data_IF_935860182353
#
_entry.id   IF_935860182353
#
_cell.length_a   1.000
_cell.length_b   1.000
_cell.length_c   1.000
_cell.angle_alpha   90.00
_cell.angle_beta   90.00
_cell.angle_gamma   90.00
#
_symmetry.space_group_name_H-M   'P 1'
#
loop_
_entity.id
_entity.type
_entity.pdbx_description
1 polymer ?
#
# COMPACT_ATOMS: atom_id res chain seq x y z
N UNK A 1 10.19 -30.41 27.46
CA UNK A 1 8.83 -29.56 27.65
C UNK A 1 9.29 -28.38 28.35
N UNK A 2 10.29 -27.85 29.09
CA UNK A 2 10.65 -26.49 29.17
C UNK A 2 11.03 -25.42 28.29
N UNK A 3 11.94 -26.03 27.02
CA UNK A 3 12.59 -25.65 25.92
C UNK A 3 11.37 -25.53 25.06
N UNK A 4 10.30 -26.57 24.77
CA UNK A 4 9.41 -25.58 23.75
C UNK A 4 8.23 -25.08 24.03
N UNK A 5 8.03 -24.74 26.02
CA UNK A 5 7.07 -23.74 26.08
C UNK A 5 7.58 -22.36 26.29
N UNK A 6 9.32 -22.23 26.44
CA UNK A 6 10.22 -21.35 26.37
C UNK A 6 9.84 -20.72 24.72
N UNK A 7 10.23 -21.70 23.93
CA UNK A 7 9.86 -21.03 22.31
C UNK A 7 8.45 -20.95 21.70
N UNK A 8 7.60 -21.30 22.57
CA UNK A 8 5.87 -20.92 22.10
C UNK A 8 5.76 -19.38 23.01
N UNK A 9 6.33 -19.20 23.65
CA UNK A 9 5.59 -18.67 25.05
C UNK A 9 5.21 -16.76 23.85
N UNK A 10 5.89 -16.71 23.40
CA UNK A 10 5.05 -14.87 22.41
C UNK A 10 4.45 -15.61 20.97
N UNK A 11 3.98 -17.13 20.76
CA UNK A 11 3.65 -17.51 19.70
C UNK A 11 2.06 -16.94 19.79
N UNK A 12 1.42 -16.05 19.06
CA UNK A 12 0.47 -15.44 19.14
C UNK A 12 -1.41 -16.96 19.04
N UNK A 13 -0.62 -18.01 18.51
CA UNK A 13 -1.77 -19.25 18.22
C UNK A 13 -1.73 -19.76 19.42
N UNK A 14 -0.80 -19.49 20.44
CA UNK A 14 -0.92 -20.24 21.36
C UNK A 14 -1.64 -19.53 22.43
N UNK A 15 -1.43 -18.44 22.43
CA UNK A 15 -1.82 -17.35 23.27
C UNK A 15 -3.80 -17.00 23.00
N UNK A 16 -3.79 -17.32 22.26
CA UNK A 16 -5.36 -17.39 21.78
C UNK A 16 -6.32 -18.82 21.86
N UNK A 17 -7.76 -18.31 22.12
CA UNK A 17 -8.57 -19.24 22.55
C UNK A 17 -9.26 -19.73 21.49
N UNK A 18 -10.13 -21.18 21.45
CA UNK A 18 -10.67 -21.52 20.29
C UNK A 18 -11.70 -20.62 19.18
N UNK A 19 -12.20 -19.92 19.89
CA UNK A 19 -13.37 -18.81 19.87
C UNK A 19 -12.79 -17.81 18.92
N UNK A 20 -11.57 -17.82 19.13
CA UNK A 20 -10.58 -16.03 18.91
C UNK A 20 -10.01 -16.86 17.88
N UNK A 21 -9.52 -17.75 17.25
CA UNK A 21 -9.03 -18.44 16.03
C UNK A 21 -10.25 -18.07 14.72
N UNK A 22 -11.76 -18.07 14.86
CA UNK A 22 -12.41 -17.96 13.91
C UNK A 22 -12.59 -16.74 13.53
N UNK A 23 -12.27 -15.72 15.03
CA UNK A 23 -12.55 -14.36 14.50
C UNK A 23 -10.63 -14.27 13.55
N UNK A 24 -9.49 -14.55 14.17
CA UNK A 24 -8.23 -14.01 13.14
C UNK A 24 -8.73 -14.93 11.76
N UNK A 25 -9.54 -15.53 10.80
CA UNK A 25 -9.82 -16.43 9.64
C UNK A 25 -10.67 -15.44 9.38
N UNK A 26 -12.05 -14.95 9.83
CA UNK A 26 -12.88 -14.09 9.42
C UNK A 26 -12.33 -12.77 8.91
N UNK A 27 -11.30 -11.79 9.61
CA UNK A 27 -10.09 -10.79 9.88
C UNK A 27 -9.62 -10.93 8.13
N UNK A 28 -9.00 -12.45 8.45
CA UNK A 28 -7.79 -12.53 7.05
C UNK A 28 -8.52 -12.41 6.03
N UNK A 29 -10.33 -13.40 5.72
CA UNK A 29 -11.16 -12.72 4.84
C UNK A 29 -11.04 -11.99 4.40
N UNK A 30 -11.56 -10.87 5.14
CA UNK A 30 -11.81 -9.41 4.32
C UNK A 30 -10.59 -8.72 4.37
N UNK A 31 -9.41 -9.32 4.79
CA UNK A 31 -8.04 -8.36 4.45
C UNK A 31 -7.58 -9.21 2.92
N UNK A 32 -7.90 -10.51 2.71
CA UNK A 32 -7.61 -11.03 1.27
C UNK A 32 -8.66 -10.22 0.59
N UNK A 33 -10.01 -10.01 0.70
CA UNK A 33 -10.99 -9.05 -0.39
C UNK A 33 -9.95 -7.85 -0.63
N UNK A 34 -10.22 -7.54 0.80
CA UNK A 34 -9.48 -5.75 0.19
C UNK A 34 -8.10 -5.97 -0.52
N UNK A 35 -7.53 -6.78 -0.09
CA UNK A 35 -5.63 -6.95 -1.39
C UNK A 35 -6.38 -7.38 -3.15
N UNK A 36 -7.57 -8.02 -2.70
CA UNK A 36 -8.02 -8.27 -4.35
C UNK A 36 -8.62 -6.89 -4.97
N UNK A 37 -9.14 -5.94 -4.21
CA UNK A 37 -9.86 -5.31 -5.02
C UNK A 37 -9.15 -3.62 -4.92
N UNK A 38 -8.04 -3.64 -4.07
CA UNK A 38 -7.06 -2.75 -3.71
C UNK A 38 -5.78 -2.94 -4.46
N UNK A 39 -5.52 -3.20 -6.03
CA UNK A 39 -4.42 -3.19 -6.11
C UNK A 39 -3.25 -2.20 -6.79
N UNK A 40 -4.06 -1.05 -6.59
CA UNK A 40 -2.87 0.06 -7.19
C UNK A 40 -3.82 1.31 -5.40
N UNK A 41 -2.81 2.14 -5.07
CA UNK A 41 -3.05 3.54 -4.08
C UNK A 41 -4.52 4.10 -4.60
N UNK A 42 -4.89 4.06 -5.31
CA UNK A 42 -6.05 4.96 -5.72
C UNK A 42 -7.21 4.08 -5.61
N UNK A 43 -6.98 2.72 -5.77
CA UNK A 43 -8.14 1.79 -5.69
C UNK A 43 -8.02 1.22 -3.67
N UNK A 44 -6.68 1.21 -3.74
CA UNK A 44 -6.98 1.19 -1.80
C UNK A 44 -7.92 2.43 -1.56
N UNK A 45 -7.20 3.71 -1.84
CA UNK A 45 -8.18 4.65 -1.16
C UNK A 45 -9.42 4.83 -1.30
N UNK A 46 -10.12 4.22 -2.52
CA UNK A 46 -11.55 4.06 -2.95
C UNK A 46 -11.95 3.72 -2.21
N UNK A 47 -11.39 2.16 -1.97
CA UNK A 47 -11.78 1.08 -0.43
C UNK A 47 -12.29 1.21 0.45
N UNK A 48 -10.98 2.07 0.84
CA UNK A 48 -11.20 2.48 2.41
C UNK A 48 -12.43 4.01 2.50
N UNK A 49 -12.72 5.21 1.08
CA UNK A 49 -13.55 5.84 1.38
C UNK A 49 -15.08 4.85 1.28
N UNK A 50 -15.51 4.04 0.52
CA UNK A 50 -16.46 3.04 0.53
C UNK A 50 -16.65 2.75 1.79
N UNK A 51 -15.64 1.66 2.35
CA UNK A 51 -15.91 1.30 3.19
C UNK A 51 -16.14 2.00 4.41
N UNK A 52 -15.59 3.36 4.94
CA UNK A 52 -15.53 4.26 5.98
C UNK A 52 -17.16 4.68 5.72
N UNK A 53 -17.58 5.44 4.78
CA UNK A 53 -18.95 6.11 4.64
C UNK A 53 -20.16 4.81 4.68
N UNK A 54 -20.03 3.64 4.78
CA UNK A 54 -21.04 2.69 5.23
C UNK A 54 -21.10 2.29 6.55
N UNK A 55 -19.71 2.85 7.21
CA UNK A 55 -19.97 2.89 8.90
C UNK A 55 -20.09 4.12 9.23
N UNK A 56 -20.42 5.43 8.64
CA UNK A 56 -21.14 6.43 9.27
C UNK A 56 -19.95 7.56 8.86
N UNK A 57 -18.87 7.70 8.52
CA UNK A 57 -18.75 8.71 8.19
C UNK A 57 -18.63 9.55 6.98
N UNK A 58 -18.39 10.74 7.47
CA UNK A 58 -18.65 11.86 6.56
C UNK A 58 -17.63 13.10 5.56
N UNK A 59 -18.30 12.92 4.67
CA UNK A 59 -16.92 14.34 3.57
C UNK A 59 -16.62 15.06 4.88
N UNK A 60 -15.73 15.96 5.17
CA UNK A 60 -15.54 17.14 5.51
C UNK A 60 -16.12 18.23 5.21
N UNK A 61 -16.30 17.80 3.90
CA UNK A 61 -16.86 19.47 2.68
C UNK A 61 -17.89 19.13 3.35
N UNK A 62 -18.96 17.95 3.67
CA UNK A 62 -20.38 18.29 3.96
C UNK A 62 -20.69 18.51 5.26
N UNK A 63 -19.55 19.07 5.99
CA UNK A 63 -19.78 18.91 7.84
C UNK A 63 -19.59 20.84 7.96
N UNK A 64 -20.77 21.38 8.26
CA UNK A 64 -20.50 22.96 8.41
C UNK A 64 -19.62 23.20 10.16
N UNK A 65 -19.89 22.02 11.08
CA UNK A 65 -19.09 22.25 12.49
C UNK A 65 -18.94 20.82 13.14
N UNK A 66 -17.51 20.65 13.73
CA UNK A 66 -17.11 19.23 14.21
C UNK A 66 -17.83 18.99 15.97
N UNK A 67 -18.35 17.48 16.35
CA UNK A 67 -18.48 18.02 17.34
C UNK A 67 -17.63 16.46 18.12
N UNK A 68 -17.91 16.68 19.06
CA UNK A 68 -17.07 15.19 19.81
C UNK A 68 -17.97 13.37 19.58
N UNK A 69 -17.43 12.50 18.98
CA UNK A 69 -18.53 11.35 18.12
C UNK A 69 -18.26 11.69 17.02
N UNK A 70 -18.29 12.88 16.33
CA UNK A 70 -18.11 13.21 14.76
C UNK A 70 -17.46 12.01 13.71
N UNK A 71 -17.44 11.43 12.94
CA UNK A 71 -16.87 10.86 12.03
C UNK A 71 -16.88 11.68 10.72
N UNK A 72 -15.45 11.76 10.27
CA UNK A 72 -14.81 12.29 9.28
C UNK A 72 -14.31 11.88 8.16
N UNK A 73 -14.63 11.50 6.96
CA UNK A 73 -13.45 10.97 6.18
C UNK A 73 -13.16 12.20 4.99
N UNK A 74 -12.06 12.47 4.75
CA UNK A 74 -11.14 13.12 4.30
C UNK A 74 -10.47 12.44 3.09
N UNK A 75 -10.60 13.22 1.57
CA UNK A 75 -10.28 12.27 0.59
C UNK A 75 -9.17 13.31 0.14
N UNK A 76 -8.03 13.53 -0.51
CA UNK A 76 -7.13 13.98 -1.08
C UNK A 76 -6.55 13.62 -2.52
N UNK A 77 -6.71 13.96 -3.58
CA UNK A 77 -6.58 13.49 -5.37
C UNK A 77 -6.81 12.42 -5.37
N UNK A 78 -7.84 11.21 -4.70
CA UNK A 78 -8.37 10.18 -4.90
C UNK A 78 -6.98 9.24 -4.46
N UNK A 79 -5.78 9.38 -3.66
CA UNK A 79 -4.67 8.65 -3.31
C UNK A 79 -4.42 8.80 -2.13
N UNK A 80 -5.35 9.43 -1.22
CA UNK A 80 -5.09 9.90 0.11
C UNK A 80 -6.34 9.95 0.97
N UNK A 81 -6.67 9.25 2.11
CA UNK A 81 -8.09 9.30 2.80
C UNK A 81 -7.18 9.19 4.14
N UNK A 82 -8.40 10.30 4.82
CA UNK A 82 -8.00 9.98 6.69
C UNK A 82 -9.28 9.91 6.86
N UNK A 83 -8.99 9.18 8.18
CA UNK A 83 -10.68 8.81 9.08
C UNK A 83 -10.18 9.16 10.26
N UNK A 84 -10.88 10.36 10.62
CA UNK A 84 -11.15 10.50 11.75
C UNK A 84 -11.79 11.18 12.78
N UNK A 85 -12.19 10.77 13.97
CA UNK A 85 -12.90 9.92 15.10
C UNK A 85 -12.64 11.43 16.08
N UNK A 86 -13.37 12.56 15.96
CA UNK A 86 -13.54 13.70 16.56
C UNK A 86 -13.56 13.40 18.38
N UNK A 87 -12.90 13.46 19.30
CA UNK A 87 -12.76 13.22 20.53
C UNK A 87 -13.07 14.44 21.57
N UNK A 88 -13.10 13.84 22.63
CA UNK A 88 -13.78 14.97 23.92
C UNK A 88 -13.13 16.27 24.14
N UNK A 89 -11.74 15.94 24.26
CA UNK A 89 -10.55 16.79 24.43
C UNK A 89 -11.11 18.00 22.76
N UNK A 90 -10.27 19.63 23.13
CA UNK A 90 -9.86 20.36 22.25
C UNK A 90 -8.77 19.62 21.55
N UNK A 91 -9.44 19.97 20.24
CA UNK A 91 -8.06 19.70 19.25
C UNK A 91 -6.48 20.10 19.45
N UNK A 92 -6.14 21.29 20.26
CA UNK A 92 -4.69 22.11 20.87
C UNK A 92 -4.31 20.81 21.92
N UNK A 93 -4.91 19.72 22.40
CA UNK A 93 -4.60 19.09 23.08
C UNK A 93 -3.71 17.78 22.21
N UNK A 94 -4.03 17.83 21.20
CA UNK A 94 -3.10 16.51 20.29
C UNK A 94 -3.95 15.37 19.76
N UNK A 95 -4.01 14.75 19.11
CA UNK A 95 -4.40 14.01 18.28
C UNK A 95 -3.57 13.02 18.60
N UNK A 96 -4.25 11.27 18.50
CA UNK A 96 -3.66 9.73 17.82
C UNK A 96 -3.71 9.56 16.87
N UNK A 97 -2.71 9.47 16.29
CA UNK A 97 -2.54 9.32 14.76
C UNK A 97 -1.91 7.91 14.52
N UNK A 98 -2.71 7.00 13.76
CA UNK A 98 -1.97 5.81 12.78
C UNK A 98 -1.79 6.57 11.82
N UNK A 99 -0.60 6.12 10.70
CA UNK A 99 -0.10 6.25 9.67
C UNK A 99 0.64 5.35 9.16
N UNK A 100 -0.38 4.86 7.98
CA UNK A 100 0.22 3.84 6.89
C UNK A 100 0.33 4.21 5.45
N UNK A 101 1.30 3.99 4.45
CA UNK A 101 1.49 3.90 3.56
C UNK A 101 0.34 2.63 2.20
N UNK A 102 -0.20 3.62 0.90
CA UNK A 102 -1.03 2.17 0.00
C UNK A 102 -0.75 2.09 -1.12
N UNK A 103 1.06 3.11 -1.32
CA UNK A 103 1.19 2.46 -2.43
C UNK A 103 2.06 1.57 -2.51
N UNK A 104 2.34 0.78 -3.45
CA UNK A 104 3.03 -0.28 -3.47
C UNK A 104 4.14 -0.71 -4.64
N UNK A 105 5.51 -1.36 -4.44
CA UNK A 105 6.28 -1.20 -5.84
C UNK A 105 5.39 -2.13 -7.35
N UNK A 106 5.83 -1.10 -8.35
CA UNK A 106 5.32 -1.64 -8.97
C UNK A 106 5.67 -1.22 -10.84
N UNK A 107 5.19 -1.23 -11.49
CA UNK A 107 5.72 -0.95 -13.02
C UNK A 107 4.60 -0.25 -13.86
N UNK A 108 5.39 1.11 -13.87
CA UNK A 108 4.10 2.55 -14.16
C UNK A 108 4.62 2.15 -16.11
N UNK A 109 3.37 2.37 -16.28
CA UNK A 109 3.93 3.25 -18.29
C UNK A 109 4.69 4.13 -18.14
N UNK A 110 5.51 4.08 -18.92
CA UNK A 110 6.40 5.70 -19.68
C UNK A 110 5.38 6.68 -20.26
N UNK A 111 5.20 8.04 -20.47
CA UNK A 111 4.47 9.02 -20.94
C UNK A 111 3.84 8.13 -22.98
N UNK A 112 5.11 7.99 -23.22
CA UNK A 112 4.90 7.11 -25.04
C UNK A 112 4.87 5.48 -24.75
N UNK A 113 4.22 4.94 -24.20
CA UNK A 113 4.54 3.33 -23.89
C UNK A 113 4.32 2.54 -25.04
N UNK A 114 3.75 2.98 -26.15
CA UNK A 114 3.29 1.80 -26.55
C UNK A 114 4.23 1.59 -28.30
N UNK A 115 4.63 0.94 -28.58
CA UNK A 115 5.55 0.58 -29.52
C UNK A 115 5.15 -0.55 -30.30
N UNK A 116 6.38 -0.70 -31.22
CA UNK A 116 6.18 -2.74 -32.13
C UNK A 116 7.35 -2.53 -32.29
N UNK A 117 7.97 -4.21 -31.47
CA UNK A 117 9.05 -5.00 -32.45
C UNK A 117 9.26 -5.91 -32.68
N UNK A 118 9.80 -6.44 -34.09
CA UNK A 118 10.07 -7.74 -33.95
C UNK A 118 8.67 -8.84 -33.91
N UNK A 119 7.38 -7.97 -34.52
CA UNK A 119 6.39 -8.90 -34.99
C UNK A 119 5.42 -8.56 -33.49
N UNK A 120 5.74 -7.78 -32.51
CA UNK A 120 4.99 -7.56 -31.67
C UNK A 120 4.45 -6.01 -31.06
N UNK A 121 3.37 -6.49 -30.38
CA UNK A 121 3.16 -4.50 -30.00
C UNK A 121 3.32 -4.77 -27.85
N UNK A 122 4.28 -3.58 -27.48
CA UNK A 122 4.85 -3.64 -26.44
C UNK A 122 4.55 -2.42 -25.79
N UNK A 123 4.42 -2.33 -24.20
CA UNK A 123 4.33 -1.36 -23.33
C UNK A 123 5.77 -1.32 -22.83
N UNK A 124 6.11 -0.26 -22.69
CA UNK A 124 7.49 0.62 -22.08
C UNK A 124 7.32 0.97 -20.67
N UNK A 125 7.97 0.23 -20.06
CA UNK A 125 7.44 0.81 -18.13
C UNK A 125 8.74 1.21 -17.56
N UNK A 126 8.65 2.14 -16.80
CA UNK A 126 9.57 2.44 -15.42
C UNK A 126 9.24 2.26 -14.21
N UNK A 127 10.10 1.43 -13.34
CA UNK A 127 9.59 0.89 -12.23
C UNK A 127 9.36 1.90 -11.58
N UNK A 128 8.19 1.25 -10.42
CA UNK A 128 8.15 2.23 -9.38
C UNK A 128 8.64 1.86 -7.81
N UNK A 129 9.15 1.95 -6.95
CA UNK A 129 9.49 1.35 -6.11
C UNK A 129 10.90 0.35 -6.08
N UNK A 130 11.27 0.32 -4.55
CA UNK A 130 12.35 -0.61 -4.55
C UNK A 130 12.11 -2.16 -5.03
N UNK A 131 12.02 -2.58 -6.92
CA UNK A 131 11.92 -3.82 -7.02
C UNK A 131 12.79 -4.67 -7.14
N UNK A 132 12.89 -5.99 -6.55
CA UNK A 132 13.82 -7.05 -7.27
C UNK A 132 13.01 -7.51 -8.73
N UNK A 133 13.74 -6.90 -9.70
CA UNK A 133 13.27 -6.82 -11.35
C UNK A 133 13.24 -8.35 -11.69
N UNK A 134 13.82 -9.31 -11.11
CA UNK A 134 13.95 -10.68 -11.52
C UNK A 134 12.56 -11.71 -11.48
N UNK A 135 11.81 -10.74 -10.19
CA UNK A 135 10.41 -11.63 -10.17
C UNK A 135 9.27 -11.02 -11.23
N UNK A 136 9.88 -10.19 -12.06
CA UNK A 136 8.61 -9.62 -12.65
C UNK A 136 8.92 -9.92 -14.03
N UNK A 137 9.38 -11.07 -14.32
CA UNK A 137 9.44 -11.41 -15.62
C UNK A 137 8.70 -12.78 -15.61
N UNK A 138 7.90 -13.44 -16.64
CA UNK A 138 7.40 -14.89 -17.40
C UNK A 138 6.25 -15.14 -15.31
N UNK A 139 5.68 -13.73 -15.78
CA UNK A 139 4.86 -13.74 -14.52
C UNK A 139 3.36 -13.16 -15.32
N UNK A 140 1.76 -13.50 -15.00
CA UNK A 140 0.82 -12.82 -15.38
C UNK A 140 1.03 -11.61 -14.56
N UNK A 141 0.25 -10.32 -15.51
CA UNK A 141 0.62 -9.32 -14.92
C UNK A 141 -1.03 -8.78 -15.50
N UNK A 142 -1.56 -7.62 -14.66
CA UNK A 142 -2.97 -7.11 -14.38
C UNK A 142 -2.38 -5.65 -14.63
N UNK A 143 -3.35 -4.61 -15.93
CA UNK A 143 -2.77 -3.57 -16.17
C UNK A 143 -4.18 -2.66 -15.36
N UNK A 144 -4.12 -2.07 -14.26
CA UNK A 144 -5.00 -0.90 -13.43
C UNK A 144 -4.10 0.68 -13.81
N UNK A 145 -5.05 1.62 -14.32
CA UNK A 145 -4.66 2.41 -14.10
C UNK A 145 -5.75 3.72 -14.74
N UNK A 146 -5.68 5.14 -14.41
CA UNK A 146 -6.72 6.17 -14.74
C UNK A 146 -6.15 7.08 -16.00
N UNK A 147 -6.94 7.46 -17.19
CA UNK A 147 -6.58 8.28 -18.36
C UNK A 147 -7.52 9.51 -17.83
N UNK A 148 -6.54 10.86 -18.17
CA UNK A 148 -7.57 11.81 -18.43
C UNK A 148 -7.31 12.31 -19.74
N UNK A 149 -8.36 12.38 -20.16
CA UNK A 149 -8.37 12.76 -21.63
C UNK A 149 -8.44 14.23 -21.64
N UNK A 150 -7.86 14.85 -22.98
CA UNK A 150 -8.48 16.26 -23.22
C UNK A 150 -8.99 17.36 -23.25
N UNK A 151 -10.58 16.74 -23.62
CA UNK A 151 -12.01 17.16 -23.29
C UNK A 151 -12.41 16.88 -21.62
N UNK A 152 -11.34 16.69 -20.44
CA UNK A 152 -11.28 16.78 -19.39
C UNK A 152 -12.03 15.45 -18.53
N UNK A 153 -12.69 14.74 -19.05
CA UNK A 153 -13.11 13.18 -18.80
C UNK A 153 -11.75 12.13 -18.47
N UNK A 154 -12.61 11.35 -17.78
CA UNK A 154 -11.44 10.53 -16.72
C UNK A 154 -11.95 8.95 -16.65
N UNK A 155 -11.09 8.54 -17.71
CA UNK A 155 -11.48 6.94 -17.63
C UNK A 155 -10.45 6.14 -16.86
N UNK A 156 -11.41 5.05 -15.98
CA UNK A 156 -10.34 3.86 -15.24
C UNK A 156 -10.71 2.55 -16.64
N UNK A 157 -9.28 1.88 -16.30
CA UNK A 157 -9.02 0.86 -17.12
C UNK A 157 -8.31 -0.16 -15.97
N UNK A 158 -9.36 -1.29 -15.98
CA UNK A 158 -8.63 -2.18 -15.66
C UNK A 158 -8.98 -3.80 -16.16
N UNK A 159 -7.80 -4.42 -16.37
CA UNK A 159 -7.46 -5.64 -17.23
C UNK A 159 -6.77 -6.70 -16.56
N UNK A 160 -7.25 -7.86 -16.16
CA UNK A 160 -6.38 -9.19 -16.04
C UNK A 160 -6.91 -9.44 -14.70
N UNK A 161 -7.82 -8.84 -14.06
CA UNK A 161 -8.47 -8.92 -12.49
C UNK A 161 -9.94 -10.22 -12.97
N UNK A 162 -10.38 -10.24 -13.78
CA UNK A 162 -12.14 -10.69 -14.14
C UNK A 162 -11.52 -12.35 -14.79
N UNK A 163 -12.03 -13.05 -14.48
CA UNK A 163 -12.24 -14.56 -15.23
C UNK A 163 -12.80 -14.64 -16.84
N UNK A 164 -11.67 -14.79 -17.55
CA UNK A 164 -11.31 -15.10 -19.09
C UNK A 164 -10.95 -13.55 -19.40
N UNK A 165 -10.79 -12.68 -18.58
CA UNK A 165 -9.63 -11.29 -19.10
C UNK A 165 -8.40 -11.69 -19.66
N UNK A 166 -8.21 -11.32 -20.46
CA UNK A 166 -6.44 -11.55 -20.82
C UNK A 166 -5.24 -11.05 -19.92
N UNK A 167 -4.39 -11.68 -19.32
CA UNK A 167 -3.24 -10.70 -18.93
C UNK A 167 -2.52 -10.72 -19.70
N UNK A 168 -1.58 -9.88 -18.79
CA UNK A 168 -0.03 -9.53 -19.64
C UNK A 168 1.53 -10.43 -19.09
N UNK A 169 2.30 -9.92 -20.00
CA UNK A 169 3.45 -10.76 -19.05
C UNK A 169 4.89 -10.08 -19.99
N UNK A 170 5.85 -10.37 -18.89
CA UNK A 170 7.50 -9.74 -19.52
C UNK A 170 8.01 -11.03 -19.48
N UNK A 171 8.31 -11.13 -21.28
CA UNK A 171 9.39 -12.16 -21.32
C UNK A 171 10.84 -12.20 -21.09
N UNK A 172 11.21 -13.50 -20.62
CA UNK A 172 12.31 -13.84 -19.75
C UNK A 172 13.16 -14.53 -20.89
N UNK A 173 14.51 -14.45 -21.21
CA UNK A 173 15.49 -15.52 -21.50
C UNK A 173 15.24 -16.55 -21.37
N UNK A 174 15.21 -17.58 -21.97
CA UNK A 174 14.87 -18.73 -22.19
C UNK A 174 16.88 -19.65 -21.65
N UNK A 175 16.72 -20.81 -20.81
CA UNK A 175 18.10 -21.24 -20.35
C UNK A 175 18.87 -21.49 -21.39
N UNK A 176 18.31 -22.10 -22.01
CA UNK A 176 19.34 -22.58 -23.46
C UNK A 176 20.06 -21.48 -23.88
N UNK A 177 19.79 -20.08 -24.05
CA UNK A 177 20.42 -18.78 -25.03
C UNK A 177 20.94 -17.91 -23.39
N UNK A 178 20.35 -18.07 -22.28
CA UNK A 178 20.32 -16.95 -21.33
C UNK A 178 22.13 -17.31 -20.78
N UNK A 179 23.06 -17.82 -21.47
CA UNK A 179 24.51 -17.98 -20.91
C UNK A 179 25.27 -17.08 -20.03
N UNK A 180 25.25 -15.71 -21.38
CA UNK A 180 25.75 -14.48 -20.81
C UNK A 180 24.68 -13.83 -19.56
N UNK A 181 23.34 -13.83 -19.79
CA UNK A 181 22.37 -13.34 -18.77
C UNK A 181 22.55 -13.90 -17.51
N UNK A 182 23.13 -15.26 -17.24
CA UNK A 182 23.18 -16.12 -16.13
C UNK A 182 24.43 -15.82 -15.61
N UNK A 183 25.49 -15.54 -15.81
CA UNK A 183 26.91 -15.05 -15.59
C UNK A 183 26.77 -13.54 -15.27
N UNK A 184 26.20 -12.62 -15.29
CA UNK A 184 25.60 -11.48 -14.24
C UNK A 184 25.45 -11.89 -13.07
N UNK A 185 25.52 -10.52 -11.95
CA UNK A 185 25.22 -10.45 -10.88
C UNK A 185 23.14 -10.00 -11.11
N UNK A 186 22.84 -11.04 -9.63
CA UNK A 186 21.46 -11.01 -10.45
C UNK A 186 20.63 -9.25 -10.43
N UNK A 187 20.81 -8.34 -10.06
CA UNK A 187 21.00 -7.10 -9.92
C UNK A 187 21.04 -6.60 -11.19
N UNK A 188 21.48 -7.10 -12.28
CA UNK A 188 22.24 -6.83 -13.75
C UNK A 188 21.98 -7.49 -14.79
N UNK A 189 21.31 -8.98 -14.91
CA UNK A 189 20.71 -10.04 -15.76
C UNK A 189 19.36 -9.23 -16.09
N UNK A 190 18.87 -8.57 -15.32
CA UNK A 190 17.44 -8.28 -15.94
C UNK A 190 17.38 -6.47 -15.30
N UNK A 191 17.83 -5.72 -16.60
CA UNK A 191 17.51 -4.26 -16.19
C UNK A 191 16.28 -3.61 -16.42
N UNK A 192 15.58 -2.13 -15.82
CA UNK A 192 14.94 -1.66 -16.02
C UNK A 192 14.28 -1.61 -17.54
N UNK A 193 14.86 -1.33 -18.14
CA UNK A 193 14.39 -1.01 -19.92
C UNK A 193 14.07 -2.11 -20.66
N UNK A 194 14.28 -3.33 -20.03
CA UNK A 194 14.25 -4.70 -20.39
C UNK A 194 12.72 -4.99 -19.78
N UNK A 195 12.26 -4.62 -18.56
CA UNK A 195 10.75 -4.32 -18.34
C UNK A 195 9.54 -4.17 -19.36
N UNK A 196 9.29 -4.43 -20.32
CA UNK A 196 8.81 -4.58 -21.50
C UNK A 196 7.67 -5.67 -21.41
N UNK A 197 6.27 -4.47 -21.44
CA UNK A 197 5.19 -6.00 -21.39
C UNK A 197 4.63 -6.15 -22.69
N UNK A 198 4.49 -7.55 -23.20
CA UNK A 198 3.64 -8.12 -24.36
C UNK A 198 2.02 -7.92 -24.12
N UNK A 199 2.00 -6.96 -25.12
CA UNK A 199 0.66 -6.71 -25.17
C UNK A 199 -0.37 -6.58 -26.80
N UNK A 200 0.60 -6.97 -27.69
CA UNK A 200 -0.26 -7.93 -28.89
C UNK A 200 0.71 -8.42 -29.76
N UNK A 201 0.06 -9.30 -30.42
CA UNK A 201 0.83 -9.41 -31.89
C UNK A 201 0.45 -10.25 -33.20
N UNK A 202 -0.97 -10.06 -33.27
CA UNK A 202 -1.67 -9.99 -34.29
C UNK A 202 -1.97 -8.91 -34.76
N UNK A 203 -1.62 -9.03 -36.81
CA UNK A 203 -1.30 -7.85 -37.10
C UNK A 203 -2.34 -7.15 -37.73
N UNK A 204 -2.76 -6.14 -38.22
CA UNK A 204 -3.81 -4.93 -39.10
C UNK A 204 -2.65 -5.25 -40.44
N UNK A 205 -3.44 -6.23 -41.87
CA UNK A 205 -2.93 -6.15 -43.00
C UNK A 205 -2.96 -4.86 -43.62
N UNK A 206 -4.32 -4.27 -43.23
CA UNK A 206 -4.23 -3.10 -43.76
C UNK A 206 -3.64 -1.83 -43.71
N UNK A 207 -2.83 -2.14 -42.48
CA UNK A 207 -1.88 -0.36 -41.75
C UNK A 207 -0.79 -0.64 -43.11
N UNK A 208 -0.73 0.99 -43.07
CA UNK A 208 1.07 1.37 -43.83
C UNK A 208 2.23 1.17 -43.13
N UNK A 209 1.97 1.12 -41.39
CA UNK A 209 2.59 1.42 -40.54
C UNK A 209 1.92 0.62 -39.13
N UNK A 210 3.05 0.37 -38.20
CA UNK A 210 2.77 0.29 -37.06
C UNK A 210 1.63 -1.06 -36.92
N UNK A 211 1.99 -1.82 -37.54
CA UNK A 211 0.93 -3.35 -37.75
C UNK A 211 0.51 -4.03 -36.88
N UNK A 212 1.84 -3.91 -35.84
CA UNK A 212 1.18 -5.01 -34.85
C UNK A 212 0.42 -3.71 -33.67
N UNK A 213 1.16 -2.89 -33.33
CA UNK A 213 0.29 -1.72 -32.81
C UNK A 213 -0.83 -0.74 -33.19
N UNK A 214 -1.55 -0.70 -34.17
CA UNK A 214 -1.90 -0.32 -34.30
C UNK A 214 -3.39 -1.14 -34.20
N UNK A 215 -3.81 -1.93 -34.49
CA UNK A 215 -4.77 -2.80 -33.53
C UNK A 215 -5.06 -3.14 -31.94
N UNK A 216 -4.31 -3.02 -31.64
CA UNK A 216 -4.23 -2.44 -29.67
C UNK A 216 -4.54 -1.12 -29.64
N UNK A 217 -4.21 -0.06 -30.46
CA UNK A 217 -4.29 1.48 -30.15
C UNK A 217 -6.11 0.94 -30.76
N UNK A 218 -6.83 0.25 -31.84
CA UNK A 218 -8.09 0.00 -32.20
C UNK A 218 -8.91 -0.55 -31.12
N UNK A 219 -8.60 -1.42 -30.16
CA UNK A 219 -9.06 -2.09 -29.04
C UNK A 219 -9.40 -1.24 -28.22
N UNK A 220 -8.53 -0.41 -27.81
CA UNK A 220 -7.90 0.90 -26.60
C UNK A 220 -9.43 1.53 -26.73
N UNK A 221 -9.30 2.12 -28.05
CA UNK A 221 -10.34 3.30 -28.34
C UNK A 221 -11.86 2.81 -28.67
N UNK A 222 -12.07 1.30 -28.95
CA UNK A 222 -13.24 0.92 -29.11
C UNK A 222 -13.83 0.43 -27.23
N UNK A 223 -12.30 -0.10 -26.38
CA UNK A 223 -13.34 -0.33 -25.05
C UNK A 223 -13.48 1.00 -24.58
N UNK A 224 -12.69 1.74 -24.68
CA UNK A 224 -11.79 3.01 -23.56
C UNK A 224 -11.98 4.30 -24.23
N UNK A 225 -12.56 4.54 -25.72
CA UNK A 225 -12.37 5.55 -26.38
C UNK A 225 -11.45 6.16 -26.19
N UNK A 226 -10.21 5.56 -25.85
CA UNK A 226 -9.06 6.33 -25.52
C UNK A 226 -7.34 6.54 -27.17
N UNK A 227 -7.10 7.87 -27.24
CA UNK A 227 -6.20 7.29 -28.30
C UNK A 227 -4.81 7.21 -27.93
N UNK A 228 -3.43 7.34 -28.60
CA UNK A 228 -2.17 7.60 -28.48
C UNK A 228 -2.06 8.06 -27.11
N UNK A 229 -2.23 9.22 -27.68
CA UNK A 229 -1.62 10.56 -26.99
C UNK A 229 -2.38 10.88 -25.58
N UNK A 230 -3.57 10.27 -25.50
CA UNK A 230 -3.77 10.10 -23.59
C UNK A 230 -3.38 9.62 -23.29
N UNK A 231 -2.24 8.48 -23.15
CA UNK A 231 -1.06 8.14 -22.07
C UNK A 231 -0.06 8.92 -21.76
N UNK A 232 0.02 10.45 -22.12
CA UNK A 232 0.51 11.47 -22.09
C UNK A 232 -0.05 12.33 -20.38
N UNK A 233 -1.20 11.99 -20.13
CA UNK A 233 -1.69 12.23 -18.87
C UNK A 233 -2.62 10.93 -18.71
N UNK A 234 -1.73 9.80 -18.55
CA UNK A 234 -2.74 8.82 -17.94
C UNK A 234 -1.30 8.09 -16.93
N UNK A 235 -2.05 7.69 -15.85
CA UNK A 235 -1.31 7.02 -14.99
C UNK A 235 -2.03 5.29 -14.87
N UNK A 236 -0.99 4.55 -15.61
CA UNK A 236 -0.99 3.16 -15.22
C UNK A 236 -0.42 2.40 -14.79
N UNK A 237 -0.62 1.29 -14.58
CA UNK A 237 -0.13 0.53 -13.53
C UNK A 237 0.10 -1.12 -13.73
N UNK A 238 1.49 -1.94 -13.97
CA UNK A 238 1.13 -3.22 -14.00
C UNK A 238 1.85 -3.77 -12.97
N UNK A 239 0.52 -4.47 -12.58
CA UNK A 239 1.04 -5.28 -10.81
C UNK A 239 0.53 -7.24 -11.42
N UNK A 240 1.10 -7.74 -10.56
CA UNK A 240 0.95 -9.32 -10.75
C UNK A 240 -0.56 -9.37 -10.59
N UNK A 241 -0.65 -10.42 -11.63
CA UNK A 241 -2.29 -11.22 -11.71
C UNK A 241 -3.03 -11.94 -10.32
N UNK A 242 -2.14 -12.45 -9.83
CA UNK A 242 -2.04 -13.44 -8.66
C UNK A 242 -3.37 -12.96 -7.52
N UNK A 243 -4.24 -13.26 -7.24
CA UNK A 243 -5.12 -13.07 -6.34
C UNK A 243 -4.64 -13.73 -5.03
N UNK A 244 -5.11 -12.95 -3.95
CA UNK A 244 -4.74 -13.05 -2.19
C UNK A 244 -4.98 -14.72 -2.08
N UNK A 245 -4.04 -15.15 -1.33
CA UNK A 245 -4.77 -16.70 -1.07
C UNK A 245 -4.05 -16.91 0.34
N UNK A 246 -4.89 -17.77 0.96
CA UNK A 246 -4.05 -18.53 2.19
C UNK A 246 -2.44 -19.22 1.78
N UNK A 247 -1.48 -19.36 2.19
CA UNK A 247 -0.39 -20.01 2.00
C UNK A 247 -0.16 -20.77 3.65
N UNK A 248 0.29 -22.44 3.41
CA UNK A 248 0.46 -23.25 3.96
C UNK A 248 -0.61 -24.44 4.37
N UNK A 249 -0.24 -25.41 4.84
CA UNK A 249 -0.84 -26.85 4.75
C UNK A 249 -2.07 -26.17 6.44
N UNK A 250 -1.83 -25.58 6.74
CA UNK A 250 -2.53 -25.40 7.87
C UNK A 250 -2.68 -23.56 7.92
N UNK A 251 -3.00 -23.22 6.59
CA UNK A 251 -3.75 -21.49 6.24
C UNK A 251 -3.53 -20.58 7.20
N UNK A 252 -2.17 -20.54 7.82
CA UNK A 252 -1.91 -20.02 8.88
C UNK A 252 -0.98 -18.51 8.71
N UNK A 253 -1.13 -17.94 6.71
CA UNK A 253 -0.08 -17.32 6.40
C UNK A 253 -1.34 -16.98 5.57
N UNK A 254 -0.93 -15.18 4.95
CA UNK A 254 -1.88 -14.89 3.54
C UNK A 254 -0.65 -14.32 2.51
N UNK A 255 -0.84 -14.69 1.49
CA UNK A 255 0.29 -14.47 0.54
C UNK A 255 -0.48 -13.32 -0.78
N UNK A 256 0.02 -12.53 -1.04
CA UNK A 256 -0.40 -11.88 -1.86
C UNK A 256 0.62 -10.31 -2.59
N UNK A 257 0.19 -9.59 -3.09
CA UNK A 257 0.88 -8.75 -3.93
C UNK A 257 0.43 -7.42 -3.11
N UNK A 258 1.50 -6.69 -2.73
CA UNK A 258 1.31 -5.11 -2.44
C UNK A 258 0.30 -5.67 -0.60
N UNK A 259 1.37 -6.44 0.14
CA UNK A 259 0.83 -6.07 1.40
C UNK A 259 1.79 -5.40 2.11
N UNK A 260 2.70 -4.76 1.68
CA UNK A 260 3.49 -3.80 1.70
C UNK A 260 2.74 -2.46 1.50
N UNK A 261 2.32 -1.29 2.08
CA UNK A 261 2.01 -1.68 3.78
C UNK A 261 0.53 -1.73 3.93
N UNK A 262 -0.38 -1.88 3.09
CA UNK A 262 -1.51 -2.39 2.62
C UNK A 262 -2.41 -3.37 4.28
N UNK A 263 -1.43 -4.26 4.67
CA UNK A 263 -1.43 -5.30 5.64
C UNK A 263 -1.32 -3.79 6.87
N UNK A 264 -1.07 -2.76 7.20
CA UNK A 264 -1.04 -1.98 8.30
C UNK A 264 -1.90 -1.07 8.22
N UNK A 265 -2.14 -0.79 7.08
CA UNK A 265 -3.56 -0.10 6.18
C UNK A 265 -4.50 -0.42 6.56
N UNK A 266 -5.34 -2.34 6.24
CA UNK A 266 -6.49 -2.74 6.27
C UNK A 266 -6.69 -3.22 8.05
N UNK A 267 -5.34 -3.17 9.31
CA UNK A 267 -5.66 -2.98 10.00
C UNK A 267 -6.00 -1.65 10.50
N UNK A 268 -5.31 -0.41 10.18
CA UNK A 268 -5.88 0.97 10.67
C UNK A 268 -6.84 0.86 10.20
N UNK A 269 -7.82 0.81 9.43
CA UNK A 269 -8.90 1.07 8.84
C UNK A 269 -9.94 0.14 9.41
N UNK A 270 -9.85 -0.96 9.83
CA UNK A 270 -11.10 -1.64 10.83
C UNK A 270 -10.67 -0.96 12.50
N UNK A 271 -9.90 -0.74 12.87
CA UNK A 271 -9.45 0.36 14.01
C UNK A 271 -10.38 1.54 13.81
N UNK A 272 -10.49 2.14 13.10
CA UNK A 272 -11.07 3.37 12.88
C UNK A 272 -12.42 3.02 12.73
N UNK A 273 -12.82 2.26 12.71
CA UNK A 273 -14.09 1.77 12.11
C UNK A 273 -15.00 1.62 13.39
N UNK A 274 -14.25 0.97 14.61
CA UNK A 274 -14.59 0.54 15.78
C UNK A 274 -14.56 1.89 16.74
N UNK A 275 -13.82 2.82 16.48
CA UNK A 275 -13.25 3.63 17.32
C UNK A 275 -14.72 4.47 17.20
N UNK A 276 -15.65 5.03 18.49
CA UNK A 276 -17.19 5.55 18.77
C UNK A 276 -16.40 7.27 19.01
N UNK A 277 -16.23 7.42 20.10
CA UNK A 277 -15.98 8.51 21.03
C UNK A 277 -14.95 8.70 21.61
N UNK A 278 -13.63 8.97 21.45
CA UNK A 278 -12.49 8.84 21.95
C UNK A 278 -12.32 10.21 23.06
N UNK A 279 -11.40 9.65 24.07
CA UNK A 279 -11.52 11.50 24.73
C UNK A 279 -10.05 12.40 24.21
N UNK A 280 -9.33 11.73 22.96
CA UNK A 280 -8.56 12.69 22.03
C UNK A 280 -8.89 12.27 20.89
N UNK A 281 -8.70 13.37 19.83
CA UNK A 281 -9.02 12.91 18.04
C UNK A 281 -8.15 12.13 17.76
N UNK A 282 -9.52 11.07 16.91
CA UNK A 282 -7.96 9.98 16.53
C UNK A 282 -8.34 9.75 15.62
N UNK A 283 -7.00 9.73 14.53
CA UNK A 283 -6.73 9.98 13.26
C UNK A 283 -6.64 8.48 12.59
N UNK A 284 -6.81 7.96 11.70
CA UNK A 284 -6.01 6.89 10.47
C UNK A 284 -5.59 7.95 9.47
N UNK A 285 -4.54 8.18 8.88
CA UNK A 285 -4.01 8.56 7.74
C UNK A 285 -3.72 7.24 6.34
N UNK A 286 -3.73 7.54 5.70
CA UNK A 286 -3.53 6.61 4.41
C UNK A 286 -2.59 7.51 3.56
N UNK A 287 -1.60 6.93 3.12
CA UNK A 287 -0.81 7.89 2.21
C UNK A 287 -0.22 7.37 0.89
N UNK A 288 0.20 8.32 -0.05
CA UNK A 288 1.08 7.71 -0.74
C UNK A 288 2.27 8.45 -1.30
N UNK A 289 2.82 7.15 -1.72
CA UNK A 289 4.43 7.68 -2.62
C UNK A 289 6.14 7.34 -1.10
N UNK A 290 5.22 6.76 -0.18
CA UNK A 290 6.18 5.84 0.47
C UNK A 290 7.63 5.22 0.07
N UNK A 291 7.29 4.86 -1.09
CA UNK A 291 8.02 3.55 -1.77
C UNK A 291 9.24 4.60 -2.58
N UNK A 292 8.95 5.82 -2.85
CA UNK A 292 9.69 6.24 -3.85
C UNK A 292 10.57 7.79 -2.49
N UNK A 293 10.37 7.55 -1.19
CA UNK A 293 10.98 8.50 -0.08
C UNK A 293 9.98 9.24 0.26
N UNK A 294 8.40 9.54 0.00
CA UNK A 294 8.05 10.32 0.65
C UNK A 294 7.66 11.63 0.10
N UNK A 295 7.95 11.70 -1.18
CA UNK A 295 7.95 12.86 -1.73
C UNK A 295 6.88 13.28 -2.43
N UNK A 296 6.25 14.44 -3.35
CA UNK A 296 5.56 15.06 -3.80
C UNK A 296 4.37 15.52 -3.09
N UNK A 297 3.06 15.52 -3.94
CA UNK A 297 1.70 16.09 -3.41
C UNK A 297 1.19 15.45 -2.53
N UNK A 298 1.47 14.22 -2.63
CA UNK A 298 0.31 13.26 -1.63
C UNK A 298 1.36 12.34 -0.71
N UNK A 299 2.60 13.33 -0.64
CA UNK A 299 4.10 12.41 0.02
C UNK A 299 3.97 12.80 1.48
N UNK A 300 4.18 12.62 2.49
CA UNK A 300 4.22 13.02 3.42
C UNK A 300 5.23 13.81 4.21
N UNK A 301 5.95 14.25 3.11
CA UNK A 301 7.06 15.51 3.30
C UNK A 301 6.10 16.48 2.62
N UNK A 302 4.69 16.34 2.27
CA UNK A 302 4.29 17.54 2.40
C UNK A 302 3.46 18.07 3.24
N UNK A 303 2.83 19.99 3.12
CA UNK A 303 2.26 20.22 3.84
C UNK A 303 0.61 19.45 4.34
N UNK A 304 0.56 18.35 3.96
CA UNK A 304 -0.37 17.44 4.16
C UNK A 304 -1.17 17.16 5.58
N UNK A 305 -0.37 16.91 6.45
CA UNK A 305 -0.40 16.87 7.85
C UNK A 305 -1.17 18.62 8.16
N UNK A 306 -0.58 19.52 7.92
CA UNK A 306 -0.48 20.76 9.00
C UNK A 306 -1.60 21.38 7.82
N UNK A 307 -2.15 20.73 6.73
CA UNK A 307 -3.48 21.13 6.18
C UNK A 307 -4.56 20.26 6.72
N UNK A 308 -4.40 19.18 6.78
CA UNK A 308 -5.41 18.40 7.58
C UNK A 308 -6.38 18.93 8.95
N UNK A 309 -4.74 19.00 9.67
CA UNK A 309 -5.13 20.05 11.11
C UNK A 309 -5.51 20.93 10.90
N UNK A 310 -5.72 22.15 10.17
CA UNK A 310 -5.59 23.45 9.86
C UNK A 310 -7.29 23.48 9.50
N UNK A 311 -7.52 22.16 8.49
CA UNK A 311 -9.17 22.47 8.40
C UNK A 311 -10.24 21.40 9.17
N UNK A 312 -9.54 20.74 9.75
CA UNK A 312 -10.46 19.60 11.17
C UNK A 312 -10.55 21.08 12.60
N UNK A 313 -9.56 21.78 12.28
CA UNK A 313 -10.08 22.77 13.71
C UNK A 313 -10.74 24.32 13.06
N UNK A 314 -10.71 24.53 11.90
CA UNK A 314 -11.66 25.52 11.19
C UNK A 314 -12.87 25.27 11.63
N UNK A 315 -13.32 24.04 11.34
CA UNK A 315 -14.71 23.58 11.67
C UNK A 315 -14.92 23.25 12.57
N UNK A 316 -13.93 23.34 13.99
CA UNK A 316 -14.06 23.56 15.07
C UNK A 316 -14.63 24.80 15.80
N UNK A 317 -13.97 25.79 14.95
CA UNK A 317 -14.28 27.55 14.94
C UNK A 317 -13.17 27.94 15.97
N UNK A 318 -12.28 27.66 15.60
CA UNK A 318 -10.56 27.92 16.33
C UNK A 318 -9.43 27.79 15.12
N UNK A 319 -9.57 27.85 14.15
CA UNK A 319 -8.32 28.02 13.44
C UNK A 319 -7.59 29.07 13.51
N UNK A 320 -6.39 28.98 14.47
CA UNK A 320 -5.37 29.42 14.41
C UNK A 320 -4.09 29.33 14.58
N UNK A 321 -2.81 29.46 13.37
CA UNK A 321 -1.93 28.47 13.31
C UNK A 321 -1.42 27.92 14.56
N UNK A 322 -1.03 29.28 15.34
CA UNK A 322 -0.18 28.68 16.54
C UNK A 322 -0.84 27.31 17.40
N UNK A 323 -2.15 27.31 17.00
CA UNK A 323 -2.90 26.01 17.94
C UNK A 323 -2.55 24.80 16.79
N UNK A 324 -2.81 25.04 15.64
CA UNK A 324 -2.49 24.23 14.44
C UNK A 324 -0.94 23.73 14.58
N UNK A 325 0.55 24.16 15.41
CA UNK A 325 1.52 23.84 15.79
C UNK A 325 1.62 23.45 16.74
N UNK A 326 0.62 23.62 18.02
CA UNK A 326 0.50 23.19 19.56
C UNK A 326 -0.13 21.72 19.56
N UNK A 327 -1.23 21.77 18.26
CA UNK A 327 -2.06 20.31 18.11
C UNK A 327 -1.65 19.48 17.66
N UNK A 328 0.00 19.71 16.63
CA UNK A 328 0.82 18.80 15.89
C UNK A 328 1.65 18.44 17.10
N UNK A 329 1.91 19.17 18.05
CA UNK A 329 3.27 18.91 18.98
C UNK A 329 3.04 18.27 19.82
N UNK A 330 1.95 18.04 20.31
CA UNK A 330 1.05 17.31 21.40
C UNK A 330 0.53 16.42 21.05
N UNK A 331 0.63 15.90 19.71
CA UNK A 331 0.18 14.60 18.87
C UNK A 331 1.20 13.62 19.64
N UNK A 332 0.45 12.25 19.32
CA UNK A 332 1.09 11.05 18.65
C UNK A 332 0.98 10.51 18.03
N UNK A 333 1.98 9.37 17.18
CA UNK A 333 1.64 9.17 15.82
C UNK A 333 2.31 7.64 15.92
N UNK A 334 1.61 6.85 15.90
CA UNK A 334 2.42 5.29 15.23
C UNK A 334 2.46 5.55 13.76
N UNK A 335 4.01 5.30 12.82
CA UNK A 335 3.73 4.89 11.93
C UNK A 335 3.78 3.52 12.17
N UNK A 336 2.95 3.16 10.86
CA UNK A 336 2.73 1.60 10.79
C UNK A 336 2.84 1.25 9.85
N UNK A 337 4.24 0.37 9.73
CA UNK A 337 4.87 -0.40 8.41
C UNK A 337 5.18 -1.91 8.46
N UNK A 338 5.61 -2.43 7.70
CA UNK A 338 5.92 -3.85 7.63
C UNK A 338 6.98 -4.19 8.29
N UNK A 339 7.76 -4.82 9.24
CA UNK A 339 9.25 -5.23 8.97
C UNK A 339 9.47 -6.66 8.97
N UNK A 340 10.62 -7.11 8.53
CA UNK A 340 11.09 -8.32 8.27
C UNK A 340 11.35 -9.41 9.32
N UNK A 341 10.32 -10.42 9.15
CA UNK A 341 9.99 -11.37 9.74
C UNK A 341 11.71 -12.42 9.13
N UNK A 342 11.72 -13.15 10.09
CA UNK A 342 13.04 -13.90 9.90
C UNK A 342 12.93 -15.46 8.82
N UNK A 343 13.48 -15.30 8.00
CA UNK A 343 13.47 -16.06 7.08
C UNK A 343 14.82 -17.32 7.45
N UNK A 344 14.38 -18.45 7.30
CA UNK A 344 14.74 -19.71 7.74
C UNK A 344 15.85 -20.15 6.94
N UNK A 345 15.53 -19.52 5.91
CA UNK A 345 16.70 -19.76 4.07
C UNK A 345 17.78 -18.86 4.52
N UNK A 346 17.14 -17.80 5.18
CA UNK A 346 18.94 -16.40 5.20
C UNK A 346 18.69 -16.09 6.69
N UNK A 347 18.88 -17.12 7.73
CA UNK A 347 19.14 -16.61 8.66
C UNK A 347 20.29 -15.68 9.16
N UNK A 348 21.38 -15.58 8.38
CA UNK A 348 22.25 -15.12 8.35
C UNK A 348 21.88 -13.61 8.68
N UNK A 349 21.36 -13.33 7.76
CA UNK A 349 21.01 -11.81 7.45
C UNK A 349 20.55 -11.24 9.03
N UNK A 350 19.69 -11.44 9.97
CA UNK A 350 19.60 -11.40 11.14
C UNK A 350 20.11 -11.42 12.18
N UNK A 351 20.08 -10.39 13.01
CA UNK A 351 20.68 -10.57 14.64
C UNK A 351 19.31 -10.98 15.85
N UNK A 352 19.83 -12.06 15.87
CA UNK A 352 18.35 -13.22 16.65
C UNK A 352 17.97 -12.70 17.72
N UNK A 353 18.39 -11.67 18.44
CA UNK A 353 17.92 -10.94 19.80
C UNK A 353 17.49 -9.98 19.32
N UNK A 354 17.16 -9.62 18.86
CA UNK A 354 16.11 -8.09 17.94
C UNK A 354 15.90 -8.19 16.94
N UNK A 355 15.53 -9.49 16.02
CA UNK A 355 14.56 -9.48 14.79
C UNK A 355 13.35 -9.94 15.23
N UNK A 356 12.18 -9.94 14.11
CA UNK A 356 11.06 -9.76 14.44
C UNK A 356 10.86 -11.47 13.52
N UNK A 357 9.83 -12.39 14.51
CA UNK A 357 9.32 -13.72 13.90
C UNK A 357 7.82 -13.76 13.50
N UNK A 358 7.58 -14.49 12.51
CA UNK A 358 6.04 -14.81 12.38
C UNK A 358 5.12 -15.33 13.67
N UNK A 359 3.93 -14.42 13.34
CA UNK A 359 2.97 -15.13 14.43
C UNK A 359 3.72 -14.72 16.29
N UNK A 360 4.45 -13.75 16.05
CA UNK A 360 4.61 -13.72 17.50
C UNK A 360 4.23 -12.38 17.82
N UNK A 361 3.36 -11.41 17.54
CA UNK A 361 2.58 -10.56 17.75
C UNK A 361 3.27 -9.36 16.56
N UNK A 362 2.58 -8.14 17.32
CA UNK A 362 2.72 -6.73 16.77
C UNK A 362 4.15 -6.34 16.52
N UNK A 363 4.91 -5.87 15.76
CA UNK A 363 6.45 -5.66 15.94
C UNK A 363 6.32 -3.82 16.54
N UNK A 364 7.46 -3.88 17.62
CA UNK A 364 7.75 -2.29 18.19
C UNK A 364 9.26 -2.37 17.48
N UNK A 365 8.81 -1.08 16.51
CA UNK A 365 10.47 -0.62 15.96
C UNK A 365 10.46 0.64 16.76
N UNK A 366 12.00 0.44 17.43
CA UNK A 366 12.54 1.91 17.85
C UNK A 366 12.93 2.60 16.92
N UNK A 367 13.72 2.25 15.73
CA UNK A 367 14.97 2.59 15.00
C UNK A 367 14.71 1.86 13.73
N UNK A 368 14.98 2.32 12.38
CA UNK A 368 15.43 2.39 11.61
C UNK A 368 16.98 3.03 10.61
N UNK A 369 16.86 2.72 9.48
CA UNK A 369 17.61 3.63 8.57
C UNK A 369 19.21 2.54 8.35
N UNK A 370 20.29 3.34 8.05
CA UNK A 370 21.52 3.15 7.26
C UNK A 370 22.68 3.87 8.16
N UNK A 371 23.74 3.08 7.81
CA UNK A 371 24.97 3.59 8.31
C UNK A 371 25.13 3.93 9.60
N UNK A 372 24.41 3.81 10.53
CA UNK A 372 23.95 4.14 11.99
C UNK A 372 23.26 5.36 12.07
N UNK A 373 21.97 4.79 12.15
CA UNK A 373 20.44 5.55 11.87
C UNK A 373 20.19 6.56 10.98
N UNK A 374 21.11 6.87 10.03
CA UNK A 374 20.82 7.86 9.16
C UNK A 374 19.67 7.85 8.38
N UNK A 375 18.84 8.80 8.34
CA UNK A 375 17.68 9.39 7.53
C UNK A 375 16.40 8.04 8.25
N UNK A 376 16.36 8.64 9.93
CA UNK A 376 15.51 7.43 10.24
C UNK A 376 15.01 8.79 11.44
N UNK A 377 13.76 8.13 12.12
CA UNK A 377 13.19 8.37 13.47
C UNK A 377 13.89 7.42 14.72
N UNK A 378 14.32 7.79 15.56
CA UNK A 378 14.74 7.32 16.55
C UNK A 378 13.58 7.23 18.29
N UNK A 379 12.56 6.70 18.05
CA UNK A 379 11.44 7.12 18.89
C UNK A 379 12.00 7.07 20.94
N UNK A 380 11.53 7.93 21.21
CA UNK A 380 11.91 8.23 22.52
C UNK A 380 11.57 7.27 23.57
N UNK A 381 12.21 7.18 24.88
CA UNK A 381 12.31 5.91 25.51
C UNK A 381 10.82 6.23 26.01
N UNK A 382 10.16 7.13 26.77
CA UNK A 382 9.48 7.44 27.26
C UNK A 382 8.01 7.37 26.53
N UNK A 383 7.72 7.49 25.03
CA UNK A 383 6.66 7.29 24.21
C UNK A 383 6.54 5.32 24.07
N UNK A 384 7.64 4.97 23.96
CA UNK A 384 7.52 3.23 23.91
C UNK A 384 7.24 3.04 25.22
N UNK A 385 7.43 3.66 26.35
CA UNK A 385 7.15 2.82 27.46
C UNK A 385 5.67 3.23 27.48
N UNK A 386 5.28 4.17 26.86
CA UNK A 386 3.44 4.09 27.15
C UNK A 386 3.14 3.75 26.31
N UNK A 387 3.66 3.38 24.86
CA UNK A 387 3.05 2.08 23.90
C UNK A 387 3.18 0.49 24.30
N UNK A 388 3.95 0.20 25.07
CA UNK A 388 4.60 -1.22 25.69
C UNK A 388 3.05 -1.53 26.82
N UNK A 389 2.86 0.21 27.67
CA UNK A 389 2.05 0.07 28.95
C UNK A 389 0.63 -0.34 28.19
N UNK A 390 0.44 -0.24 27.19
CA UNK A 390 -1.15 0.10 26.69
C UNK A 390 -1.13 -1.12 26.06
N UNK A 391 -0.07 -1.85 25.26
CA UNK A 391 0.00 -3.53 24.52
C UNK A 391 -0.13 -4.11 26.13
N UNK A 392 0.53 -4.07 27.17
CA UNK A 392 0.46 -5.17 28.43
C UNK A 392 -0.66 -4.40 29.07
N UNK A 393 -1.32 -3.48 29.07
CA UNK A 393 -2.82 -3.48 29.57
C UNK A 393 -3.94 -4.11 28.92
N UNK A 394 -4.12 -3.80 27.62
CA UNK A 394 -5.03 -4.64 26.64
C UNK A 394 -4.78 -5.80 25.85
N UNK A 395 -3.60 -6.82 26.79
CA UNK A 395 -3.21 -7.89 26.73
C UNK A 395 -3.00 -8.46 24.89
N UNK A 396 -2.35 -7.04 24.12
CA UNK A 396 -1.94 -7.53 22.94
C UNK A 396 -0.26 -8.20 22.82
N UNK A 397 -0.08 -9.36 22.16
CA UNK A 397 0.94 -9.61 21.91
C UNK A 397 1.72 -8.77 21.49
N UNK A 398 3.33 -8.98 21.05
CA UNK A 398 3.73 -7.67 20.73
C UNK A 398 5.43 -8.51 21.25
N UNK A 399 5.96 -7.77 20.10
CA UNK A 399 7.47 -8.07 20.27
C UNK A 399 8.57 -6.89 19.63
N UNK A 400 10.04 -6.68 20.07
CA UNK A 400 11.01 -5.89 19.17
C UNK A 400 11.41 -6.17 18.02
N UNK A 401 11.05 -5.69 16.68
CA UNK A 401 12.41 -5.61 16.03
C UNK A 401 12.48 -5.01 15.23
N UNK A 402 13.86 -4.92 14.70
CA UNK A 402 14.64 -3.80 14.09
C UNK A 402 14.61 -4.62 11.96
#
# INVERSE_FOLDING_TARGET
MAEVKDKLKNNSWVQVEKPETDKIFSFSEGYIDFLNQARTEREAAAYINKLAAQHGFKALQEMQSLQPGDRVLITEREKIAALVVIGRQPLEEGLNIVASHIDAPRLDLKARPLYEADGMALFKTHYYGGIKKYHWVSIPLALHGTIAKKDGSVVTIIIGEEEGDPVFTISDLLPHLAREQMSKKMSEGITGEHLNILVGSRPLPEAEKDVFKEPVLQLLKDKYGIEEDDFTSAEIELVPAFPAREVGFDRSMVGAYGQDDRVCAYASLMAALEVEKPERTAMCLFVDKEEIGSTGNTGLQSMLMENLVAELMERMGGADYLKVRRALARSYALSADVNAAVDPNYPEVFEKMNCSFMSNGLVVTKFTGSRGKSDSNDANPEFIARIRKIFDEDNVVWQVGE
#
